data_IF_309686447016
#
_entry.id   IF_309686447016
#
_cell.length_a   1.000
_cell.length_b   1.000
_cell.length_c   1.000
_cell.angle_alpha   90.00
_cell.angle_beta   90.00
_cell.angle_gamma   90.00
#
_symmetry.space_group_name_H-M   'P 1'
#
loop_
_entity.id
_entity.type
_entity.pdbx_description
1 polymer ?
#
# COMPACT_ATOMS: atom_id res chain seq x y z
N UNK A 1 43.95 36.46 -39.52
CA UNK A 1 44.28 35.76 -38.00
C UNK A 1 43.14 36.37 -36.93
N UNK A 2 42.46 35.53 -35.82
CA UNK A 2 41.98 35.54 -34.94
C UNK A 2 41.54 36.82 -34.78
N UNK A 3 40.16 37.11 -35.24
CA UNK A 3 39.30 37.80 -34.09
C UNK A 3 39.13 37.06 -32.26
N UNK A 4 39.18 38.21 -31.69
CA UNK A 4 39.17 37.66 -29.91
C UNK A 4 37.50 38.41 -29.88
N UNK A 5 37.17 37.71 -28.86
CA UNK A 5 35.70 38.09 -29.22
C UNK A 5 35.38 38.25 -27.97
N UNK A 6 34.43 39.63 -27.67
CA UNK A 6 34.54 40.34 -26.86
C UNK A 6 33.23 39.98 -25.92
N UNK A 7 33.01 39.06 -25.09
CA UNK A 7 31.89 38.72 -24.46
C UNK A 7 31.40 39.36 -23.06
N UNK A 8 30.12 40.35 -22.99
CA UNK A 8 29.79 40.89 -22.12
C UNK A 8 29.61 40.44 -20.84
N UNK A 9 30.53 40.69 -19.59
CA UNK A 9 29.52 40.17 -18.61
C UNK A 9 28.44 40.78 -18.04
N UNK A 10 27.48 39.74 -18.02
CA UNK A 10 26.60 40.33 -17.09
C UNK A 10 26.37 39.68 -16.12
N UNK A 11 26.78 40.17 -14.88
CA UNK A 11 26.73 39.63 -13.43
C UNK A 11 25.60 39.46 -13.24
N UNK A 12 24.74 38.11 -12.79
CA UNK A 12 24.04 37.51 -12.38
C UNK A 12 24.02 37.49 -10.66
N UNK A 13 23.41 38.55 -10.32
CA UNK A 13 23.69 38.80 -8.65
C UNK A 13 22.81 36.71 -8.14
N UNK A 14 23.05 35.90 -8.14
CA UNK A 14 22.38 35.01 -7.27
C UNK A 14 22.32 35.34 -5.66
N UNK A 15 20.94 35.31 -5.79
CA UNK A 15 20.50 36.11 -4.27
C UNK A 15 20.75 34.36 -3.27
N UNK A 16 22.34 34.20 -2.97
CA UNK A 16 22.05 32.87 -1.70
C UNK A 16 21.16 33.03 -0.75
N UNK A 17 20.08 32.70 -0.67
CA UNK A 17 19.84 32.58 0.69
C UNK A 17 20.32 31.45 1.25
N UNK A 18 20.90 32.10 2.79
CA UNK A 18 21.37 31.31 3.69
C UNK A 18 19.84 30.84 4.13
N UNK A 19 19.76 29.49 3.92
CA UNK A 19 18.71 28.96 4.69
C UNK A 19 19.55 29.07 6.51
N UNK A 20 18.82 29.54 7.38
CA UNK A 20 18.69 29.50 8.35
C UNK A 20 19.02 27.92 8.82
N UNK A 21 19.82 27.11 9.64
CA UNK A 21 19.85 25.78 10.49
C UNK A 21 18.57 26.16 11.33
N UNK A 22 17.78 25.36 11.29
CA UNK A 22 16.47 24.83 11.96
C UNK A 22 17.19 24.57 13.58
N UNK A 23 16.09 25.42 14.23
CA UNK A 23 16.70 25.02 15.60
C UNK A 23 15.85 23.99 16.23
N UNK A 24 16.87 23.58 17.16
CA UNK A 24 16.99 21.98 17.36
C UNK A 24 15.57 22.35 19.25
N UNK A 25 14.78 22.37 19.23
CA UNK A 25 13.89 22.60 20.33
C UNK A 25 13.41 21.26 21.35
N UNK A 26 13.84 21.20 22.41
CA UNK A 26 13.06 20.49 23.60
C UNK A 26 11.94 21.25 24.40
N UNK A 27 10.61 20.39 24.68
CA UNK A 27 9.85 20.86 25.66
C UNK A 27 10.33 20.85 26.95
N UNK A 28 9.86 21.80 27.95
CA UNK A 28 10.08 22.36 29.06
C UNK A 28 9.57 21.30 29.64
N UNK A 29 10.33 20.37 30.75
CA UNK A 29 8.97 19.12 32.08
C UNK A 29 9.73 19.72 32.99
N UNK A 30 9.49 19.03 34.25
CA UNK A 30 9.31 19.29 35.58
C UNK A 30 9.91 17.55 36.11
N UNK A 31 11.27 17.72 36.14
CA UNK A 31 11.50 16.14 36.29
C UNK A 31 11.78 15.24 35.15
N UNK A 32 11.32 15.68 34.27
CA UNK A 32 11.32 15.17 33.27
C UNK A 32 9.26 14.37 33.21
N UNK A 33 8.25 15.03 33.75
CA UNK A 33 7.52 14.77 33.91
C UNK A 33 6.72 16.23 33.02
N UNK A 34 6.08 15.63 32.09
CA UNK A 34 5.03 16.16 30.90
C UNK A 34 4.08 17.37 31.73
N UNK A 35 3.71 18.22 31.10
CA UNK A 35 2.94 19.36 31.59
C UNK A 35 1.53 18.83 31.36
N UNK A 36 0.69 19.17 32.08
CA UNK A 36 -0.53 18.48 31.40
C UNK A 36 -1.18 19.64 30.49
N UNK A 37 -1.16 20.48 30.04
CA UNK A 37 -1.34 21.17 28.70
C UNK A 37 -0.18 22.16 28.50
N UNK A 38 -0.15 22.15 27.09
CA UNK A 38 0.57 23.80 26.58
C UNK A 38 0.39 23.87 25.15
N UNK A 39 0.43 25.10 24.76
CA UNK A 39 0.29 25.42 23.12
C UNK A 39 2.10 24.75 22.09
N UNK A 40 1.94 24.76 21.49
CA UNK A 40 3.34 24.19 21.09
C UNK A 40 3.52 25.68 20.13
N UNK A 41 2.94 26.76 19.87
CA UNK A 41 2.88 27.99 19.20
C UNK A 41 3.82 28.79 20.64
N UNK A 42 3.72 28.44 22.09
CA UNK A 42 4.40 29.20 22.48
C UNK A 42 5.74 28.90 23.04
N UNK A 43 6.62 29.93 22.56
CA UNK A 43 7.97 29.82 22.64
C UNK A 43 8.86 29.37 24.05
N UNK A 44 7.55 29.95 24.57
CA UNK A 44 8.70 29.66 26.37
C UNK A 44 8.08 28.37 26.66
N UNK A 45 7.44 27.64 26.34
CA UNK A 45 7.22 25.93 26.34
C UNK A 45 8.61 25.11 25.63
N UNK A 46 9.77 25.78 25.33
CA UNK A 46 10.35 25.02 24.94
C UNK A 46 11.89 25.76 24.95
N UNK A 47 13.11 24.77 25.28
CA UNK A 47 14.43 24.98 25.32
C UNK A 47 15.37 24.49 24.27
N UNK A 48 16.13 25.57 23.93
CA UNK A 48 16.63 26.88 24.51
C UNK A 48 16.01 28.64 24.14
N UNK A 49 15.57 28.71 25.37
CA UNK A 49 14.53 30.24 25.60
C UNK A 49 15.20 30.76 24.58
N UNK A 50 14.45 31.60 23.87
CA UNK A 50 14.45 32.56 22.65
C UNK A 50 14.89 31.76 21.38
N UNK A 51 14.72 30.37 20.96
CA UNK A 51 14.91 29.97 19.96
C UNK A 51 13.33 30.27 18.73
N UNK A 52 13.43 30.13 17.85
CA UNK A 52 12.49 30.32 16.57
C UNK A 52 11.92 28.65 16.72
N UNK A 53 10.78 28.98 16.29
CA UNK A 53 10.08 28.07 16.01
C UNK A 53 9.60 28.01 14.81
N UNK A 54 10.31 28.46 13.85
CA UNK A 54 9.97 28.45 11.98
C UNK A 54 10.74 27.71 11.65
N UNK A 55 10.51 26.29 10.93
CA UNK A 55 11.22 24.82 10.89
C UNK A 55 11.88 24.43 11.52
N UNK A 56 11.62 25.00 13.03
CA UNK A 56 12.23 24.09 14.23
C UNK A 56 12.40 22.56 13.86
N UNK A 57 13.38 21.75 14.63
CA UNK A 57 12.80 20.09 15.09
C UNK A 57 12.73 20.34 16.39
N UNK A 58 11.61 19.48 16.67
CA UNK A 58 10.84 19.19 18.39
C UNK A 58 11.39 18.26 18.58
N UNK A 59 12.04 17.96 19.92
CA UNK A 59 11.87 17.02 20.57
C UNK A 59 10.83 17.14 22.37
N UNK A 60 10.08 16.15 22.18
CA UNK A 60 8.93 15.67 23.22
C UNK A 60 9.16 14.51 23.94
N UNK A 61 10.09 14.43 25.15
CA UNK A 61 10.03 13.54 26.07
C UNK A 61 9.89 13.59 27.23
N UNK A 62 9.92 12.64 27.96
CA UNK A 62 8.98 11.99 29.30
C UNK A 62 8.29 11.65 30.04
N UNK A 63 7.55 11.73 30.93
CA UNK A 63 6.40 10.63 31.45
C UNK A 63 5.45 11.82 31.91
N UNK A 64 3.62 11.03 30.93
CA UNK A 64 2.67 11.73 31.55
C UNK A 64 2.08 11.15 32.62
N UNK A 65 2.30 11.73 33.63
CA UNK A 65 1.17 11.18 35.08
C UNK A 65 0.10 11.07 34.97
N UNK A 66 -0.33 11.51 34.26
CA UNK A 66 -1.65 12.34 33.68
C UNK A 66 -2.09 12.65 32.30
N UNK A 67 -3.50 12.86 31.97
CA UNK A 67 -3.27 13.32 30.42
C UNK A 67 -2.77 14.38 30.09
N UNK A 68 -2.19 14.44 29.15
CA UNK A 68 -1.29 15.32 28.86
C UNK A 68 -1.69 15.93 27.49
N UNK A 69 -2.33 17.18 27.61
CA UNK A 69 -2.74 17.44 26.09
C UNK A 69 -2.16 18.92 25.68
N UNK A 70 -1.89 18.66 24.54
CA UNK A 70 -1.11 19.68 24.10
C UNK A 70 -2.02 20.27 22.88
N UNK A 71 -1.83 21.68 22.24
CA UNK A 71 -2.20 22.01 20.93
C UNK A 71 -1.79 23.03 20.16
N UNK A 72 -2.35 23.09 18.91
CA UNK A 72 -1.42 23.86 17.59
C UNK A 72 -2.36 24.58 17.49
N UNK A 73 -3.07 26.23 18.03
CA UNK A 73 -3.64 26.73 17.62
C UNK A 73 -2.94 28.07 16.34
N UNK A 74 -3.14 28.28 15.11
CA UNK A 74 -2.73 29.40 14.44
C UNK A 74 -1.93 28.80 13.33
N UNK A 75 -1.86 27.36 12.98
CA UNK A 75 -1.14 26.78 11.93
C UNK A 75 0.86 26.79 12.96
N UNK A 76 1.41 26.01 12.05
CA UNK A 76 3.14 25.92 12.10
C UNK A 76 3.45 25.06 10.89
N UNK A 77 4.94 25.31 10.91
CA UNK A 77 5.91 24.62 9.92
C UNK A 77 7.14 24.61 10.36
N UNK A 78 7.14 23.42 10.87
CA UNK A 78 8.31 22.62 11.57
C UNK A 78 8.77 21.87 10.67
N UNK A 79 10.42 21.30 11.36
CA UNK A 79 11.22 20.60 10.55
C UNK A 79 10.72 18.85 11.44
N UNK A 80 11.55 18.13 11.68
CA UNK A 80 11.10 16.93 12.01
C UNK A 80 10.53 16.92 13.41
N UNK A 81 10.09 16.01 13.86
CA UNK A 81 9.19 15.83 14.91
C UNK A 81 9.50 14.38 15.78
N UNK A 82 10.03 14.73 17.45
CA UNK A 82 10.36 13.55 18.08
C UNK A 82 9.82 13.58 19.15
N UNK A 83 9.16 12.59 19.35
CA UNK A 83 7.73 11.98 20.68
C UNK A 83 8.05 10.94 21.18
N UNK A 84 9.00 11.16 22.34
CA UNK A 84 9.59 10.52 23.46
C UNK A 84 8.63 9.92 24.74
N UNK A 85 7.70 9.57 24.33
CA UNK A 85 6.61 10.10 25.63
C UNK A 85 5.96 8.82 26.69
N UNK A 86 6.56 8.28 27.54
CA UNK A 86 5.78 7.06 27.99
C UNK A 86 4.37 7.73 29.17
N UNK A 87 3.19 6.74 29.28
CA UNK A 87 2.19 6.42 29.63
C UNK A 87 2.11 6.52 31.51
N UNK A 88 3.00 5.92 31.90
CA UNK A 88 3.59 5.75 33.19
C UNK A 88 2.91 4.32 33.55
N UNK A 89 2.05 3.53 32.73
CA UNK A 89 1.86 2.32 32.59
C UNK A 89 0.22 2.22 32.19
N UNK A 90 -0.44 3.06 31.85
CA UNK A 90 -1.95 3.85 32.85
C UNK A 90 -2.34 4.75 31.30
N UNK A 91 -2.66 3.43 29.79
CA UNK A 91 -3.44 4.24 28.56
C UNK A 91 -4.22 5.91 29.01
N UNK A 92 -4.60 6.22 29.89
CA UNK A 92 -5.67 7.24 30.50
C UNK A 92 -4.90 8.70 29.89
N UNK A 93 -3.10 8.49 30.61
CA UNK A 93 -2.36 9.27 30.77
C UNK A 93 -1.44 9.44 29.35
N UNK A 94 -2.26 8.90 28.11
CA UNK A 94 -1.83 9.66 26.90
C UNK A 94 -1.20 10.45 27.02
N UNK A 95 -0.29 11.33 25.61
CA UNK A 95 -0.42 12.35 25.08
C UNK A 95 -1.23 12.73 24.30
N UNK A 96 -1.71 14.14 23.91
CA UNK A 96 -2.62 14.32 23.01
C UNK A 96 -2.13 15.89 22.32
N UNK A 97 -2.14 15.72 21.04
CA UNK A 97 -1.48 16.61 19.88
C UNK A 97 -2.75 17.06 19.21
N UNK A 98 -3.74 18.07 19.47
CA UNK A 98 -4.45 18.28 18.94
C UNK A 98 -4.72 19.91 17.99
N UNK A 99 -4.64 19.93 16.33
CA UNK A 99 -4.38 21.29 15.81
C UNK A 99 -5.93 21.51 15.49
N UNK A 100 -6.19 23.53 15.85
CA UNK A 100 -6.76 24.15 15.94
C UNK A 100 -6.93 24.90 14.51
N UNK A 101 -7.74 24.35 13.67
CA UNK A 101 -8.01 25.68 12.54
C UNK A 101 -6.92 26.07 11.29
N UNK A 102 -6.23 25.72 11.54
CA UNK A 102 -4.80 25.63 10.81
C UNK A 102 -3.99 24.72 10.65
N UNK A 103 -3.18 24.66 9.28
CA UNK A 103 -2.37 23.42 9.07
C UNK A 103 -1.13 23.38 9.63
N UNK A 104 -0.45 22.42 10.47
CA UNK A 104 0.60 21.95 10.51
C UNK A 104 1.47 21.17 9.28
N UNK A 105 2.34 21.78 9.27
CA UNK A 105 3.53 21.02 8.15
C UNK A 105 4.80 20.78 8.99
N UNK A 106 5.17 19.60 8.43
CA UNK A 106 6.53 19.21 9.34
C UNK A 106 7.09 18.26 8.22
N UNK A 107 8.62 17.79 8.32
CA UNK A 107 9.15 16.77 7.95
C UNK A 107 8.66 15.63 8.17
N UNK A 108 9.56 14.93 9.32
CA UNK A 108 9.38 14.02 9.98
C UNK A 108 8.28 13.70 10.78
N UNK A 109 7.75 13.08 11.43
CA UNK A 109 7.14 12.53 13.05
C UNK A 109 7.61 11.35 13.18
N UNK A 110 8.23 11.70 14.23
CA UNK A 110 8.91 9.65 14.78
C UNK A 110 7.91 9.91 16.14
N UNK A 111 7.15 8.81 16.41
CA UNK A 111 6.69 8.30 17.38
C UNK A 111 7.56 7.02 18.29
N UNK A 112 8.32 7.03 18.92
CA UNK A 112 8.64 5.74 19.28
C UNK A 112 8.83 5.53 20.86
N UNK A 113 8.70 4.41 21.37
CA UNK A 113 8.70 4.23 22.78
C UNK A 113 10.63 3.08 23.20
N UNK A 114 10.68 3.23 24.50
CA UNK A 114 12.24 2.82 24.61
C UNK A 114 12.26 2.45 25.92
N UNK A 115 12.00 1.36 26.27
CA UNK A 115 12.08 0.32 27.63
C UNK A 115 10.77 1.20 28.99
N UNK A 116 9.22 1.82 28.23
CA UNK A 116 8.38 2.24 28.80
C UNK A 116 6.72 2.16 27.73
N UNK A 117 6.10 2.01 28.47
CA UNK A 117 4.44 1.96 27.78
C UNK A 117 4.48 3.55 27.02
N UNK A 118 3.70 3.47 26.45
CA UNK A 118 3.82 4.35 25.60
C UNK A 118 1.49 4.17 24.99
N UNK A 119 1.04 5.62 25.15
CA UNK A 119 -0.15 5.95 24.40
C UNK A 119 0.14 7.63 24.17
N UNK A 120 0.03 7.66 22.44
CA UNK A 120 0.09 9.01 21.95
C UNK A 120 -0.97 9.24 20.66
N UNK A 121 -1.85 10.39 21.31
CA UNK A 121 -2.81 10.50 20.11
C UNK A 121 -2.75 12.17 19.43
N UNK A 122 -2.62 11.85 17.98
CA UNK A 122 -2.36 12.99 17.11
C UNK A 122 -3.63 13.13 16.40
N UNK A 123 -4.30 14.64 16.61
CA UNK A 123 -5.51 14.71 16.02
C UNK A 123 -5.43 15.90 15.19
N UNK A 124 -6.71 16.08 14.95
CA UNK A 124 -7.16 17.32 14.74
C UNK A 124 -8.90 17.57 15.03
N UNK A 125 -8.94 18.73 15.62
CA UNK A 125 -10.29 18.39 16.62
C UNK A 125 -11.57 18.66 15.57
N UNK A 126 -12.60 18.02 16.04
CA UNK A 126 -13.65 17.19 15.58
C UNK A 126 -15.23 18.35 14.91
N UNK A 127 -14.84 19.42 15.44
CA UNK A 127 -15.78 20.45 14.90
C UNK A 127 -15.60 20.89 13.40
N UNK A 128 -17.00 20.20 13.23
CA UNK A 128 -16.77 20.21 11.71
C UNK A 128 -16.68 21.76 10.49
N UNK A 129 -16.25 22.80 11.34
CA UNK A 129 -15.75 24.12 10.91
C UNK A 129 -13.94 24.07 11.27
N UNK A 130 -13.33 23.11 12.14
CA UNK A 130 -11.92 22.74 11.80
C UNK A 130 -11.89 22.38 10.49
N UNK A 131 -10.42 23.61 9.95
CA UNK A 131 -9.83 23.25 8.70
C UNK A 131 -8.97 22.58 8.39
N UNK A 132 -7.69 23.10 9.98
CA UNK A 132 -6.28 22.22 10.05
C UNK A 132 -5.89 21.25 9.85
N UNK A 133 -4.83 21.38 8.94
CA UNK A 133 -4.15 19.38 8.93
C UNK A 133 -2.84 19.30 8.93
N UNK A 134 -2.89 18.20 8.94
CA UNK A 134 -1.56 17.75 9.60
C UNK A 134 -1.10 17.08 8.91
N UNK A 135 -0.15 18.28 7.41
CA UNK A 135 0.78 17.83 6.31
C UNK A 135 2.52 17.68 6.27
N UNK A 136 3.20 16.31 6.01
CA UNK A 136 4.22 16.31 5.84
C UNK A 136 4.89 15.06 4.78
N UNK A 137 6.03 14.88 5.29
CA UNK A 137 6.73 13.90 4.62
C UNK A 137 6.54 12.69 4.95
N UNK A 138 6.50 12.40 6.07
CA UNK A 138 7.11 10.87 6.49
C UNK A 138 6.70 10.90 8.26
N UNK A 139 5.95 9.55 8.67
CA UNK A 139 5.80 9.23 9.86
C UNK A 139 6.38 7.81 10.03
N UNK A 140 7.18 7.71 11.10
CA UNK A 140 7.61 7.05 11.70
C UNK A 140 7.05 6.54 13.37
N UNK A 141 6.62 5.11 13.51
CA UNK A 141 5.59 4.25 14.81
C UNK A 141 7.15 3.78 15.00
N UNK A 142 7.57 3.58 15.76
CA UNK A 142 8.91 2.93 16.07
C UNK A 142 9.05 2.07 17.95
N UNK A 143 8.18 0.98 18.09
CA UNK A 143 8.23 0.05 18.81
C UNK A 143 9.87 -0.30 19.38
N UNK A 144 9.80 -0.27 21.24
CA UNK A 144 10.79 -1.75 21.34
C UNK A 144 10.14 -2.57 21.15
N UNK A 145 8.83 -3.48 20.98
CA UNK A 145 8.62 -4.49 20.47
C UNK A 145 8.21 -5.69 22.16
N UNK A 146 8.94 -4.72 23.15
CA UNK A 146 8.71 -5.12 24.83
C UNK A 146 7.63 -4.61 25.23
N UNK A 147 7.48 -3.27 25.45
CA UNK A 147 6.49 -2.37 26.19
C UNK A 147 5.66 -2.04 25.11
N UNK A 148 4.09 -2.28 25.36
CA UNK A 148 3.04 -1.52 24.59
C UNK A 148 3.32 -0.30 23.98
N UNK A 149 3.21 0.04 23.08
CA UNK A 149 2.68 0.97 22.08
C UNK A 149 1.96 1.57 21.27
N UNK A 150 0.51 2.00 21.76
CA UNK A 150 -0.75 2.64 21.10
C UNK A 150 -0.19 4.36 20.19
N UNK A 151 -0.31 4.05 19.16
CA UNK A 151 -0.35 5.34 18.19
C UNK A 151 -1.58 5.66 17.64
N UNK A 152 -2.45 6.33 17.88
CA UNK A 152 -3.28 6.85 17.11
C UNK A 152 -3.16 8.19 16.14
N UNK A 153 -3.00 8.03 15.11
CA UNK A 153 -3.37 9.53 14.35
C UNK A 153 -4.91 9.45 13.57
N UNK A 154 -5.36 10.54 14.06
CA UNK A 154 -7.11 10.83 13.95
C UNK A 154 -7.44 11.90 13.64
N UNK A 155 -6.52 12.36 11.89
CA UNK A 155 -7.01 13.51 11.36
C UNK A 155 -8.68 13.41 10.71
N UNK A 156 -9.33 14.64 10.89
CA UNK A 156 -10.80 14.55 10.53
C UNK A 156 -11.10 15.94 9.23
N UNK A 157 -10.89 15.96 8.47
CA UNK A 157 -11.12 14.93 7.27
C UNK A 157 -11.12 15.29 5.83
N UNK A 158 -10.46 15.08 4.88
CA UNK A 158 -8.98 14.30 4.73
C UNK A 158 -8.19 15.99 5.15
N UNK A 159 -7.45 15.11 6.67
CA UNK A 159 -6.54 15.55 7.44
C UNK A 159 -5.01 15.58 7.95
N UNK A 160 -4.71 14.54 7.20
CA UNK A 160 -3.23 14.08 7.42
C UNK A 160 -3.02 13.63 5.51
N UNK A 161 -2.45 14.85 5.41
CA UNK A 161 -1.53 14.34 4.20
C UNK A 161 -0.19 14.74 3.98
N UNK A 162 0.33 13.06 3.50
CA UNK A 162 1.96 12.67 3.83
C UNK A 162 2.36 12.40 1.95
N UNK A 163 3.99 13.51 1.89
CA UNK A 163 4.16 13.59 0.39
C UNK A 163 4.77 12.09 -0.09
N UNK A 164 5.33 11.37 1.65
CA UNK A 164 6.39 10.25 1.25
C UNK A 164 5.16 9.18 2.02
N UNK A 165 5.84 8.41 3.16
CA UNK A 165 5.13 7.38 3.59
C UNK A 165 4.93 6.77 5.25
N UNK A 166 4.52 5.59 5.14
CA UNK A 166 4.44 5.93 6.96
C UNK A 166 5.37 4.22 7.45
N UNK A 167 6.04 4.31 8.37
CA UNK A 167 7.05 3.33 9.04
C UNK A 167 6.26 3.05 9.95
N UNK A 168 6.13 1.86 10.23
CA UNK A 168 5.23 0.45 11.32
C UNK A 168 6.63 -0.25 11.72
N UNK A 169 7.52 0.28 13.12
CA UNK A 169 7.94 -1.33 13.13
C UNK A 169 7.14 -1.61 15.30
N UNK A 170 6.37 -2.53 14.66
CA UNK A 170 5.83 -2.61 16.05
C UNK A 170 5.83 -4.37 16.53
N UNK A 171 5.30 -4.72 17.65
CA UNK A 171 4.62 -6.23 18.11
C UNK A 171 3.26 -6.42 17.53
N UNK A 172 2.57 -7.10 16.93
CA UNK A 172 1.41 -7.52 16.48
C UNK A 172 0.63 -8.07 18.03
N UNK A 173 1.15 -8.34 18.92
CA UNK A 173 0.81 -8.93 19.84
C UNK A 173 0.29 -8.24 21.29
N UNK A 174 1.37 -7.07 20.99
CA UNK A 174 0.98 -6.02 22.36
C UNK A 174 0.86 -4.13 22.06
N UNK A 175 1.13 -4.22 20.00
CA UNK A 175 0.89 -2.60 20.15
C UNK A 175 -0.19 -2.42 19.04
N UNK A 176 -0.31 -1.61 18.77
CA UNK A 176 -1.43 -0.76 17.55
C UNK A 176 -1.13 0.50 17.47
N UNK A 177 -0.62 0.31 15.84
CA UNK A 177 -0.52 1.46 15.21
C UNK A 177 -2.50 1.86 14.58
N UNK A 178 -2.69 2.89 14.71
CA UNK A 178 -4.34 3.28 14.17
C UNK A 178 -4.15 4.21 13.48
N UNK A 179 -4.63 4.31 12.39
CA UNK A 179 -4.67 5.40 11.34
C UNK A 179 -6.60 5.49 11.31
N UNK A 180 -6.90 6.84 11.38
CA UNK A 180 -8.08 6.65 11.43
C UNK A 180 -8.84 7.95 9.91
N UNK A 181 -9.84 7.58 9.73
CA UNK A 181 -11.00 9.26 9.04
C UNK A 181 -10.36 8.35 7.38
N UNK A 182 -10.55 10.08 7.06
CA UNK A 182 -9.92 10.41 4.96
C UNK A 182 -8.58 10.54 5.57
N UNK A 183 -7.24 10.10 4.64
CA UNK A 183 -6.25 9.93 4.60
C UNK A 183 -5.63 9.91 2.99
N UNK A 184 -4.52 10.80 3.11
CA UNK A 184 -3.93 11.17 1.17
C UNK A 184 -2.08 10.79 2.07
N UNK A 185 -1.89 9.68 1.50
CA UNK A 185 -0.31 9.35 1.59
C UNK A 185 0.39 8.91 0.83
N UNK A 186 1.18 10.06 -0.10
CA UNK A 186 1.30 9.77 -1.48
C UNK A 186 2.68 8.70 -1.52
N UNK A 187 3.30 8.15 -0.36
CA UNK A 187 3.70 7.27 -0.37
C UNK A 187 3.45 5.64 0.03
N UNK A 188 4.23 4.67 0.26
CA UNK A 188 4.14 3.52 1.09
C UNK A 188 3.83 3.44 2.38
N UNK A 189 3.19 2.56 2.53
CA UNK A 189 2.91 2.14 4.44
C UNK A 189 3.97 0.62 4.37
N UNK A 190 4.77 0.72 5.01
CA UNK A 190 6.03 -0.41 5.18
C UNK A 190 5.67 -0.39 6.58
N UNK A 191 5.32 -1.86 6.84
CA UNK A 191 5.17 -2.91 8.30
C UNK A 191 6.64 -3.74 8.43
N UNK A 192 6.95 -3.95 9.82
CA UNK A 192 8.04 -4.99 10.35
C UNK A 192 7.92 -5.32 11.69
N UNK A 193 8.16 -5.97 11.57
CA UNK A 193 8.23 -7.18 13.02
C UNK A 193 8.76 -6.06 14.14
N UNK A 194 8.53 -6.12 15.18
CA UNK A 194 9.69 -5.30 16.67
C UNK A 194 10.09 -6.11 16.88
N UNK A 195 11.23 -6.45 17.38
CA UNK A 195 12.67 -7.56 17.85
C UNK A 195 12.01 -8.88 17.70
N UNK A 196 11.56 -9.64 18.36
CA UNK A 196 11.05 -11.08 18.05
C UNK A 196 9.80 -11.52 17.75
N UNK A 197 9.02 -10.84 17.32
CA UNK A 197 7.10 -10.41 17.18
C UNK A 197 7.44 -11.35 15.61
N UNK A 198 6.07 -11.87 15.53
CA UNK A 198 5.81 -12.64 14.29
C UNK A 198 5.31 -11.90 13.32
N UNK A 199 5.06 -10.26 13.22
CA UNK A 199 4.45 -9.34 12.88
C UNK A 199 4.26 -8.20 13.65
N UNK A 200 3.89 -7.14 12.61
CA UNK A 200 3.45 -5.80 12.78
C UNK A 200 1.81 -5.68 12.69
N UNK A 201 1.28 -4.91 14.02
CA UNK A 201 0.06 -4.56 13.60
C UNK A 201 -0.38 -2.92 13.29
N UNK A 202 -1.90 -2.66 11.88
CA UNK A 202 -2.06 -1.91 11.52
C UNK A 202 -3.42 -2.20 11.56
N UNK A 203 -3.91 -0.96 12.42
CA UNK A 203 -5.88 -0.60 12.20
C UNK A 203 -5.98 0.62 11.21
N UNK A 204 -6.56 0.32 10.58
CA UNK A 204 -7.30 1.66 9.47
C UNK A 204 -8.94 1.49 9.51
N UNK A 205 -9.20 2.55 10.50
CA UNK A 205 -10.59 3.01 11.07
C UNK A 205 -11.13 4.09 9.60
N UNK A 206 -11.50 3.86 8.43
CA UNK A 206 -11.78 4.04 7.12
C UNK A 206 -13.39 4.92 6.93
N UNK A 207 -13.29 5.77 6.00
CA UNK A 207 -14.39 6.59 5.55
C UNK A 207 -14.16 6.39 3.52
N UNK A 208 -12.86 6.68 3.58
CA UNK A 208 -11.99 6.59 2.36
C UNK A 208 -10.31 7.11 2.66
N UNK A 209 -9.13 5.85 1.78
CA UNK A 209 -8.28 6.26 2.22
C UNK A 209 -7.42 6.30 0.59
N UNK A 210 -6.63 6.88 0.71
CA UNK A 210 -5.72 6.67 -0.39
C UNK A 210 -4.01 6.85 -0.02
N UNK A 211 -3.69 5.58 -0.39
CA UNK A 211 -2.09 5.73 -0.34
C UNK A 211 -1.37 5.13 -1.21
N UNK A 212 -0.30 5.31 -1.15
CA UNK A 212 0.81 4.92 -2.46
C UNK A 212 1.16 3.13 -2.41
N UNK A 213 0.84 2.53 -1.33
CA UNK A 213 0.68 0.76 -1.21
C UNK A 213 0.89 0.60 0.23
N UNK A 214 1.22 -0.62 0.05
CA UNK A 214 1.00 -1.70 1.08
C UNK A 214 2.51 -2.58 0.62
N UNK A 215 3.42 -2.50 2.18
CA UNK A 215 4.66 -3.11 2.20
C UNK A 215 4.93 -3.62 3.28
N UNK A 216 5.59 -5.16 3.25
CA UNK A 216 6.51 -5.46 4.43
C UNK A 216 8.07 -5.03 4.55
N UNK A 217 8.24 -3.82 3.53
CA UNK A 217 9.85 -3.87 3.48
C UNK A 217 11.16 -4.75 3.10
N UNK A 218 10.52 -5.77 2.58
CA UNK A 218 11.38 -6.82 1.89
C UNK A 218 11.97 -7.81 3.38
N UNK A 219 11.11 -8.05 4.35
CA UNK A 219 11.20 -8.95 5.59
C UNK A 219 9.86 -9.30 5.80
N UNK A 220 9.23 -10.63 4.63
CA UNK A 220 8.32 -11.39 4.96
C UNK A 220 7.53 -12.10 6.19
N UNK A 221 6.96 -11.47 7.19
CA UNK A 221 5.68 -11.35 8.42
C UNK A 221 4.91 -12.11 8.47
N UNK A 222 4.39 -12.06 9.55
CA UNK A 222 2.70 -12.26 9.43
C UNK A 222 1.92 -10.93 10.24
N UNK A 223 2.72 -10.13 9.21
CA UNK A 223 1.23 -8.74 9.37
C UNK A 223 -0.36 -8.96 10.15
N UNK A 224 -0.73 -8.06 10.73
CA UNK A 224 -1.96 -7.84 10.16
C UNK A 224 -2.59 -6.16 10.01
N UNK A 225 -3.16 -6.40 9.49
CA UNK A 225 -3.97 -5.16 9.13
C UNK A 225 -5.54 -5.46 9.26
N UNK A 226 -6.02 -4.90 10.38
CA UNK A 226 -7.83 -4.49 10.63
C UNK A 226 -8.02 -3.42 10.15
N UNK A 227 -9.41 -3.75 9.58
CA UNK A 227 -9.95 -2.69 8.57
C UNK A 227 -11.68 -2.32 9.49
N UNK A 228 -11.80 -1.54 9.97
CA UNK A 228 -13.10 -1.16 10.29
C UNK A 228 -14.04 0.47 10.27
N UNK A 229 -14.89 0.35 10.19
CA UNK A 229 -16.11 1.36 9.57
C UNK A 229 -16.44 1.48 8.22
N UNK A 230 -15.65 1.46 7.04
CA UNK A 230 -16.21 1.64 5.90
C UNK A 230 -15.76 2.26 5.23
N UNK A 231 -16.01 1.98 3.51
CA UNK A 231 -15.42 2.63 2.54
C UNK A 231 -14.15 1.97 1.74
N UNK A 232 -13.56 2.89 0.63
CA UNK A 232 -12.26 2.48 0.16
C UNK A 232 -10.74 2.84 0.43
N UNK A 233 -10.12 1.55 0.26
CA UNK A 233 -8.53 2.14 0.25
C UNK A 233 -8.61 2.39 -1.24
N UNK A 234 -7.66 3.29 -1.84
CA UNK A 234 -7.12 3.24 -3.13
C UNK A 234 -5.60 3.37 -3.33
N UNK A 235 -5.33 2.41 -3.58
CA UNK A 235 -3.49 1.81 -3.94
C UNK A 235 -3.05 3.02 -5.14
N UNK A 236 -2.65 3.69 -5.18
CA UNK A 236 -1.60 4.58 -6.17
C UNK A 236 -0.20 4.50 -5.96
N UNK A 237 0.14 3.00 -5.89
CA UNK A 237 1.58 2.26 -6.00
C UNK A 237 2.00 2.50 -7.42
N UNK A 238 3.20 3.81 -7.35
CA UNK A 238 4.34 3.94 -8.35
C UNK A 238 5.22 3.21 -8.28
N UNK A 239 5.66 2.41 -7.55
CA UNK A 239 6.30 1.20 -7.89
C UNK A 239 5.88 0.22 -7.39
N UNK A 240 6.92 -1.07 -7.42
CA UNK A 240 6.44 -2.19 -6.93
C UNK A 240 6.15 -2.51 -5.70
N UNK A 241 5.17 -3.20 -5.29
CA UNK A 241 5.31 -3.58 -3.87
C UNK A 241 4.61 -4.95 -3.19
N UNK A 242 4.79 -5.39 -2.03
CA UNK A 242 4.30 -6.56 -1.39
C UNK A 242 4.13 -6.61 0.17
N UNK A 243 3.34 -6.98 0.06
CA UNK A 243 2.78 -7.45 1.67
C UNK A 243 2.70 -8.41 2.11
N UNK A 244 2.94 -9.50 3.03
CA UNK A 244 2.78 -10.51 3.53
C UNK A 244 1.53 -10.83 4.91
N UNK A 245 1.37 -11.10 5.33
CA UNK A 245 0.17 -11.34 6.48
C UNK A 245 -1.40 -12.04 6.42
N UNK A 246 -2.34 -11.35 7.63
CA UNK A 246 -3.66 -11.38 7.67
C UNK A 246 -4.60 -10.36 7.40
N UNK A 247 -5.42 -10.66 7.30
CA UNK A 247 -6.62 -9.30 7.29
C UNK A 247 -7.48 -9.37 8.10
N UNK A 248 -8.33 -8.69 9.04
CA UNK A 248 -9.07 -8.56 9.75
C UNK A 248 -10.14 -7.47 9.67
N UNK A 249 -10.84 -8.11 8.33
CA UNK A 249 -12.12 -6.72 8.13
C UNK A 249 -13.39 -7.13 8.80
N UNK A 250 -13.17 -6.13 9.88
CA UNK A 250 -14.29 -6.21 11.19
C UNK A 250 -15.70 -5.59 10.45
N UNK A 251 -15.33 -4.39 9.35
CA UNK A 251 -16.21 -3.32 8.79
C UNK A 251 -16.79 -3.95 7.49
N UNK A 252 -16.54 -5.37 7.34
CA UNK A 252 -17.66 -6.71 6.07
C UNK A 252 -17.56 -5.84 5.31
N UNK A 253 -18.37 -6.10 4.25
CA UNK A 253 -18.96 -6.06 3.38
C UNK A 253 -18.74 -4.30 2.55
N UNK A 254 -18.45 -3.20 3.70
CA UNK A 254 -18.38 -1.78 3.33
C UNK A 254 -17.15 -1.55 3.18
N UNK A 255 -15.83 -2.77 3.11
CA UNK A 255 -14.36 -2.07 3.09
C UNK A 255 -14.17 -2.81 1.29
N UNK A 256 -13.49 -1.74 0.93
CA UNK A 256 -12.95 -2.02 -0.28
C UNK A 256 -11.88 -1.72 -0.49
N UNK A 257 -10.77 -2.76 -1.47
CA UNK A 257 -9.57 -2.05 -2.41
C UNK A 257 -9.80 -1.39 -3.54
N UNK A 258 -8.96 -0.62 -4.02
CA UNK A 258 -9.27 -0.47 -5.41
C UNK A 258 -7.88 0.14 -5.61
N UNK A 259 -7.41 -0.69 -6.54
CA UNK A 259 -5.85 -0.81 -7.08
C UNK A 259 -5.64 0.14 -8.32
N UNK A 260 -5.20 1.40 -8.16
CA UNK A 260 -5.26 2.31 -9.02
C UNK A 260 -3.94 3.64 -9.42
N UNK A 261 -2.70 2.52 -9.13
CA UNK A 261 -1.41 2.86 -9.62
C UNK A 261 -0.49 1.92 -10.54
N UNK A 262 -0.14 2.68 -11.35
CA UNK A 262 0.87 2.08 -12.81
C UNK A 262 1.87 0.60 -11.87
N UNK A 263 2.54 1.05 -10.80
CA UNK A 263 3.28 -0.18 -9.83
C UNK A 263 2.27 -1.23 -9.42
N UNK A 264 3.03 -2.94 -9.41
CA UNK A 264 2.49 -3.81 -8.78
C UNK A 264 1.84 -3.96 -7.25
N UNK A 265 1.11 -4.48 -7.15
CA UNK A 265 0.54 -4.79 -5.67
C UNK A 265 0.38 -5.90 -5.84
N UNK A 266 1.29 -6.96 -4.33
CA UNK A 266 0.93 -8.20 -4.44
C UNK A 266 0.41 -8.17 -3.24
N UNK A 267 -0.07 -9.31 -2.49
CA UNK A 267 -0.57 -9.64 -1.43
C UNK A 267 -0.37 -10.83 -1.06
N UNK A 268 0.88 -12.04 0.03
CA UNK A 268 0.63 -12.67 0.17
C UNK A 268 -0.04 -12.98 1.65
N UNK A 269 -1.44 -13.61 1.10
CA UNK A 269 -2.53 -13.48 2.55
C UNK A 269 -2.12 -14.81 3.48
N UNK A 270 -1.51 -14.98 4.54
CA UNK A 270 -1.84 -15.85 5.62
C UNK A 270 -2.94 -16.39 6.44
N UNK A 271 -4.18 -15.21 6.24
CA UNK A 271 -5.56 -15.27 6.29
C UNK A 271 -6.22 -14.07 6.31
N UNK A 272 -7.47 -14.38 6.53
CA UNK A 272 -8.47 -13.53 6.48
C UNK A 272 -9.73 -13.62 7.34
N UNK A 273 -10.25 -12.93 7.90
CA UNK A 273 -11.32 -12.60 9.02
C UNK A 273 -12.36 -11.44 8.04
N UNK A 274 -13.57 -12.46 7.66
CA UNK A 274 -14.74 -12.03 6.70
C UNK A 274 -13.78 -11.93 5.57
N UNK A 275 -14.29 -10.57 4.87
CA UNK A 275 -14.14 -10.93 3.37
C UNK A 275 -14.24 -9.64 3.57
N UNK A 276 -13.51 -8.81 2.25
CA UNK A 276 -14.07 -7.35 1.30
C UNK A 276 -14.91 -7.44 0.68
N UNK A 277 -15.93 -6.23 0.87
CA UNK A 277 -16.65 -5.88 -0.21
C UNK A 277 -16.58 -5.97 -1.60
N UNK A 278 -15.38 -5.10 -2.18
CA UNK A 278 -15.15 -4.69 -3.59
C UNK A 278 -14.07 -4.77 -3.74
N UNK A 279 -13.00 -5.93 -4.67
CA UNK A 279 -12.14 -5.28 -4.53
C UNK A 279 -11.76 -4.90 -6.26
N UNK A 280 -10.90 -4.23 -6.81
CA UNK A 280 -10.83 -3.94 -7.82
C UNK A 280 -9.48 -3.38 -8.42
N UNK A 281 -9.02 -4.43 -9.64
CA UNK A 281 -7.88 -3.91 -10.74
C UNK A 281 -8.38 -2.94 -11.36
N UNK A 282 -7.75 -1.96 -11.61
CA UNK A 282 -8.40 -0.28 -12.56
C UNK A 282 -6.79 -0.24 -13.19
N UNK A 283 -6.08 0.18 -12.22
CA UNK A 283 -4.43 0.18 -13.04
C UNK A 283 -3.01 -0.61 -12.42
N UNK A 284 -2.05 -1.03 -13.99
CA UNK A 284 -1.17 -2.03 -12.68
C UNK A 284 -1.66 -3.38 -12.36
N UNK A 285 -0.95 -4.12 -12.01
CA UNK A 285 -0.96 -5.42 -11.27
C UNK A 285 -1.54 -5.71 -9.37
N UNK A 286 -2.33 -6.35 -10.07
CA UNK A 286 -2.80 -6.90 -8.34
C UNK A 286 -2.86 -8.26 -8.75
N UNK A 287 -1.89 -8.67 -7.64
CA UNK A 287 -1.79 -10.13 -7.09
C UNK A 287 -1.98 -10.39 -5.52
N UNK A 288 -3.20 -11.32 -5.84
CA UNK A 288 -3.13 -12.36 -4.68
C UNK A 288 -2.65 -13.73 -4.47
N UNK A 289 -1.84 -14.21 -3.34
CA UNK A 289 -1.59 -15.01 -3.29
C UNK A 289 -2.27 -15.32 -2.34
N UNK A 290 -3.22 -16.71 -2.78
CA UNK A 290 -4.64 -16.81 -1.88
C UNK A 290 -4.22 -18.75 -0.83
N UNK A 291 -2.93 -19.01 -1.61
CA UNK A 291 -2.50 -20.40 -0.92
C UNK A 291 -2.81 -20.75 0.02
N UNK A 292 -2.65 -19.97 1.32
CA UNK A 292 -3.33 -20.11 2.48
C UNK A 292 -4.72 -20.27 2.92
N UNK A 293 -5.49 -19.19 2.04
CA UNK A 293 -7.07 -19.12 2.44
C UNK A 293 -7.47 -20.38 1.75
N UNK A 294 -8.84 -20.67 2.20
CA UNK A 294 -9.85 -21.31 1.04
C UNK A 294 -11.31 -20.79 1.40
N UNK A 295 -11.32 -19.89 2.36
CA UNK A 295 -12.83 -18.68 2.43
C UNK A 295 -12.98 -17.56 1.32
N UNK A 296 -14.18 -17.04 1.22
CA UNK A 296 -14.69 -16.31 0.25
C UNK A 296 -13.74 -15.16 0.99
N UNK A 297 -13.11 -14.06 -0.32
CA UNK A 297 -12.27 -13.22 0.13
C UNK A 297 -12.59 -12.05 -0.23
N UNK A 298 -13.16 -11.98 -1.31
CA UNK A 298 -13.92 -10.49 -1.44
C UNK A 298 -15.66 -11.01 -1.82
N UNK A 299 -16.57 -10.10 -1.98
CA UNK A 299 -18.26 -10.47 -2.26
C UNK A 299 -18.05 -10.12 -4.14
N UNK A 300 -17.15 -9.13 -4.64
CA UNK A 300 -17.43 -8.56 -6.03
C UNK A 300 -15.48 -8.81 -6.10
N UNK A 301 -15.28 -9.21 -7.06
CA UNK A 301 -13.50 -9.08 -8.11
C UNK A 301 -14.10 -8.48 -9.26
N UNK A 302 -13.58 -7.30 -9.68
CA UNK A 302 -13.14 -6.66 -11.06
C UNK A 302 -12.08 -6.49 -11.12
N UNK A 303 -12.56 -6.87 -12.75
CA UNK A 303 -11.05 -6.22 -13.75
C UNK A 303 -11.67 -5.22 -14.38
N UNK A 304 -11.03 -4.18 -14.48
CA UNK A 304 -11.58 -3.11 -15.08
C UNK A 304 -10.48 -1.96 -16.11
N UNK A 305 -9.46 -2.29 -16.40
CA UNK A 305 -8.14 -2.01 -16.71
C UNK A 305 -6.76 -2.21 -16.36
N UNK A 306 -6.25 -3.27 -15.15
CA UNK A 306 -5.70 -3.29 -14.82
C UNK A 306 -4.90 -4.36 -15.46
N UNK A 307 -4.14 -5.46 -14.41
CA UNK A 307 -4.01 -7.03 -14.74
C UNK A 307 -4.11 -7.27 -13.31
N UNK A 308 -4.93 -8.43 -13.47
CA UNK A 308 -4.89 -9.10 -11.93
C UNK A 308 -3.86 -10.54 -12.25
N UNK A 309 -3.72 -11.47 -10.91
CA UNK A 309 -2.95 -12.35 -10.63
C UNK A 309 -3.77 -12.81 -9.60
N UNK A 310 -3.64 -14.20 -9.74
CA UNK A 310 -3.87 -15.36 -7.90
C UNK A 310 -3.17 -16.28 -8.09
N UNK A 311 -2.52 -16.50 -7.17
CA UNK A 311 -1.69 -17.26 -6.93
C UNK A 311 -1.82 -18.64 -5.84
N UNK A 312 -2.38 -19.74 -6.01
CA UNK A 312 -3.65 -20.79 -5.21
C UNK A 312 -4.96 -20.39 -5.72
N UNK A 313 -5.93 -20.99 -5.16
CA UNK A 313 -7.50 -21.19 -5.51
C UNK A 313 -7.78 -19.92 -4.90
N UNK A 314 -8.59 -18.95 -5.50
CA UNK A 314 -9.31 -17.77 -4.87
C UNK A 314 -10.60 -18.03 -4.66
N UNK A 315 -11.46 -17.52 -3.90
CA UNK A 315 -12.99 -17.53 -3.85
C UNK A 315 -13.55 -16.07 -3.76
N UNK A 316 -14.25 -15.68 -4.75
CA UNK A 316 -15.17 -14.45 -4.68
C UNK A 316 -16.85 -14.47 -4.75
N UNK A 317 -17.27 -13.98 -4.32
CA UNK A 317 -18.77 -13.89 -4.23
C UNK A 317 -19.47 -13.57 -6.06
N UNK A 318 -18.73 -12.67 -6.98
CA UNK A 318 -18.99 -11.97 -8.15
C UNK A 318 -17.48 -12.10 -9.06
N UNK A 319 -17.99 -12.27 -10.40
CA UNK A 319 -16.54 -11.97 -11.17
C UNK A 319 -16.67 -11.10 -12.20
N UNK A 320 -16.52 -9.34 -12.77
CA UNK A 320 -17.14 -8.86 -13.57
C UNK A 320 -15.52 -8.48 -14.38
N UNK A 321 -15.33 -8.81 -15.46
CA UNK A 321 -14.33 -8.67 -16.07
C UNK A 321 -14.64 -7.72 -17.92
N UNK A 322 -14.79 -6.09 -17.13
CA UNK A 322 -14.62 -5.27 -18.28
C UNK A 322 -13.89 -5.13 -19.04
N UNK A 323 -12.72 -5.03 -19.11
CA UNK A 323 -11.34 -4.51 -19.51
C UNK A 323 -10.02 -5.41 -18.99
N UNK A 324 -8.96 -5.24 -19.39
CA UNK A 324 -7.66 -5.38 -19.16
C UNK A 324 -6.99 -6.96 -19.10
N UNK A 325 -6.29 -7.78 -18.22
CA UNK A 325 -5.85 -8.65 -18.46
C UNK A 325 -5.46 -9.74 -17.23
N UNK A 326 -5.59 -11.01 -17.29
CA UNK A 326 -5.83 -11.71 -16.20
C UNK A 326 -4.21 -12.17 -16.58
N UNK A 327 -3.32 -12.81 -15.55
CA UNK A 327 -1.65 -12.87 -15.81
C UNK A 327 -1.95 -14.29 -15.35
N UNK A 328 -0.90 -15.50 -16.00
CA UNK A 328 -0.92 -16.74 -15.51
C UNK A 328 0.24 -16.70 -15.18
N UNK A 329 0.58 -17.45 -14.06
CA UNK A 329 2.35 -18.15 -13.82
C UNK A 329 1.65 -19.91 -13.78
N UNK A 330 3.35 -20.50 -13.33
CA UNK A 330 3.31 -21.76 -12.96
C UNK A 330 2.35 -21.76 -11.55
N UNK A 331 2.29 -20.88 -10.84
CA UNK A 331 1.82 -20.97 -9.84
C UNK A 331 0.16 -20.23 -9.49
N UNK A 332 -0.67 -19.86 -10.45
CA UNK A 332 -1.77 -19.78 -10.51
C UNK A 332 -2.86 -20.82 -10.43
N UNK A 333 -3.71 -20.54 -9.53
CA UNK A 333 -4.81 -21.87 -9.14
C UNK A 333 -6.07 -21.19 -9.77
N UNK A 334 -7.21 -22.28 -9.36
CA UNK A 334 -8.46 -21.33 -9.96
C UNK A 334 -9.24 -20.26 -9.20
N UNK A 335 -9.83 -18.98 -10.19
CA UNK A 335 -10.78 -18.44 -9.74
C UNK A 335 -12.31 -19.40 -9.66
N UNK A 336 -12.59 -19.22 -8.71
CA UNK A 336 -14.06 -19.61 -7.79
C UNK A 336 -14.79 -18.56 -7.78
N UNK A 337 -15.95 -18.78 -8.52
CA UNK A 337 -17.17 -17.89 -8.47
C UNK A 337 -18.22 -18.32 -7.94
N UNK A 338 -18.48 -17.76 -6.49
CA UNK A 338 -19.92 -18.34 -5.72
C UNK A 338 -21.32 -18.03 -6.33
N UNK A 339 -21.08 -16.88 -7.07
CA UNK A 339 -22.53 -16.62 -7.91
C UNK A 339 -22.10 -16.20 -9.47
N UNK A 340 -21.99 -14.71 -10.12
CA UNK A 340 -22.41 -14.50 -11.03
C UNK A 340 -20.84 -13.96 -12.15
N UNK A 341 -20.41 -14.56 -13.39
CA UNK A 341 -19.69 -14.44 -14.32
C UNK A 341 -20.15 -12.87 -14.84
N UNK A 342 -19.86 -12.13 -15.44
CA UNK A 342 -20.36 -11.11 -16.08
C UNK A 342 -19.01 -10.40 -17.03
N UNK A 343 -19.39 -9.86 -17.80
CA UNK A 343 -18.48 -9.16 -18.53
C UNK A 343 -18.57 -7.47 -17.81
N UNK A 344 -19.72 -6.94 -17.44
CA UNK A 344 -20.21 -5.79 -16.83
C UNK A 344 -20.45 -4.60 -17.97
N UNK A 345 -21.13 -3.46 -17.35
CA UNK A 345 -21.22 -2.23 -18.30
C UNK A 345 -19.80 -2.00 -19.30
N UNK A 346 -19.00 -2.78 -19.91
CA UNK A 346 -18.20 -1.90 -20.47
C UNK A 346 -18.95 -1.22 -22.17
N UNK A 347 -17.99 -0.77 -22.39
CA UNK A 347 -18.22 -0.08 -23.43
C UNK A 347 -18.23 -0.77 -24.87
N UNK A 348 -18.68 -1.25 -26.01
CA UNK A 348 -18.91 -1.75 -26.92
C UNK A 348 -17.59 -1.50 -27.81
N UNK A 349 -16.77 -0.46 -27.54
CA UNK A 349 -14.89 -0.65 -28.01
C UNK A 349 -13.86 -0.84 -26.96
N UNK A 350 -14.58 -1.34 -25.89
CA UNK A 350 -13.63 -1.78 -24.54
C UNK A 350 -12.52 -2.57 -25.00
N UNK A 351 -12.84 -3.60 -26.14
CA UNK A 351 -11.74 -4.59 -26.63
C UNK A 351 -11.83 -5.79 -25.52
N UNK A 352 -11.15 -6.91 -25.79
CA UNK A 352 -11.31 -8.31 -25.15
C UNK A 352 -10.14 -8.21 -23.94
N UNK A 353 -10.98 -9.28 -22.67
CA UNK A 353 -10.05 -9.59 -21.68
C UNK A 353 -8.72 -10.19 -22.59
N UNK A 354 -7.69 -9.69 -22.11
CA UNK A 354 -6.31 -10.67 -22.48
C UNK A 354 -5.88 -11.52 -20.99
N UNK A 355 -5.57 -12.76 -22.00
CA UNK A 355 -5.23 -13.15 -20.81
C UNK A 355 -3.49 -13.80 -21.60
N UNK A 356 -2.63 -13.14 -20.14
CA UNK A 356 -1.12 -12.93 -20.66
C UNK A 356 -0.29 -14.50 -19.86
N UNK A 357 0.50 -14.71 -20.83
CA UNK A 357 1.28 -16.03 -20.48
C UNK A 357 2.68 -15.62 -20.17
N UNK A 358 3.03 -14.54 -19.86
CA UNK A 358 4.36 -14.24 -19.34
C UNK A 358 4.91 -14.52 -18.45
N UNK A 359 4.32 -15.32 -17.53
CA UNK A 359 4.91 -16.24 -16.12
C UNK A 359 4.79 -17.61 -16.51
N UNK A 360 3.61 -18.05 -17.61
CA UNK A 360 3.48 -19.59 -17.67
C UNK A 360 4.46 -20.56 -18.82
N UNK A 361 5.34 -21.34 -18.26
CA UNK A 361 5.99 -21.85 -18.74
C UNK A 361 6.02 -23.06 -18.27
N UNK A 362 4.96 -23.81 -17.92
CA UNK A 362 4.64 -25.40 -17.88
C UNK A 362 3.58 -25.28 -18.57
N UNK A 363 3.67 -26.42 -19.67
CA UNK A 363 2.70 -27.05 -20.22
C UNK A 363 1.87 -27.94 -19.48
N UNK A 364 0.57 -27.94 -19.48
CA UNK A 364 -0.61 -28.46 -18.37
C UNK A 364 -2.09 -28.17 -19.11
N UNK A 365 -3.01 -28.52 -18.33
CA UNK A 365 -4.38 -28.02 -18.28
C UNK A 365 -4.71 -27.62 -16.88
N UNK A 366 -5.21 -26.18 -17.48
CA UNK A 366 -5.65 -25.35 -16.30
C UNK A 366 -7.04 -24.97 -16.17
N UNK A 367 -7.75 -24.92 -14.84
CA UNK A 367 -8.83 -24.51 -15.07
C UNK A 367 -9.20 -22.83 -14.03
N UNK A 368 -9.15 -21.81 -15.01
CA UNK A 368 -8.79 -20.62 -14.77
C UNK A 368 -10.02 -20.22 -14.39
N UNK A 369 -11.24 -20.39 -14.19
CA UNK A 369 -12.01 -19.50 -13.62
C UNK A 369 -13.26 -20.52 -13.88
N UNK A 370 -13.79 -21.31 -12.31
CA UNK A 370 -14.94 -21.93 -12.55
C UNK A 370 -16.14 -21.07 -11.46
N UNK A 371 -17.35 -21.21 -12.51
CA UNK A 371 -18.59 -20.18 -11.69
C UNK A 371 -20.17 -21.30 -11.71
N UNK A 372 -19.88 -20.94 -10.11
CA UNK A 372 -21.53 -21.25 -9.47
C UNK A 372 -23.04 -21.05 -10.01
N UNK A 373 -22.79 -19.90 -10.53
CA UNK A 373 -24.12 -18.90 -10.95
C UNK A 373 -23.90 -18.92 -12.17
N UNK A 374 -24.44 -17.95 -12.76
CA UNK A 374 -24.83 -17.41 -14.39
C UNK A 374 -23.48 -17.01 -14.90
N UNK A 375 -23.49 -17.23 -16.34
CA UNK A 375 -22.23 -16.26 -17.15
C UNK A 375 -22.79 -15.95 -18.07
N UNK A 376 -22.67 -14.45 -17.77
CA UNK A 376 -23.53 -13.40 -18.33
C UNK A 376 -22.63 -12.94 -19.45
N UNK A 377 -23.07 -12.52 -20.70
CA UNK A 377 -22.73 -11.57 -21.49
C UNK A 377 -21.52 -12.47 -22.60
N UNK A 378 -20.88 -13.56 -21.93
CA UNK A 378 -19.98 -13.83 -22.62
C UNK A 378 -20.36 -15.22 -24.09
N UNK A 379 -19.89 -15.30 -25.65
CA UNK A 379 -19.69 -15.95 -26.29
C UNK A 379 -18.94 -17.94 -25.56
N UNK A 380 -20.18 -18.65 -25.89
CA UNK A 380 -19.99 -19.67 -24.95
C UNK A 380 -19.22 -20.76 -25.87
N UNK A 381 -19.74 -20.44 -27.70
CA UNK A 381 -19.31 -21.04 -28.46
C UNK A 381 -17.68 -21.30 -28.64
N UNK A 382 -16.95 -19.42 -28.92
CA UNK A 382 -15.85 -19.22 -29.13
C UNK A 382 -15.24 -18.44 -27.91
N UNK A 383 -14.77 -19.23 -27.04
CA UNK A 383 -13.83 -18.35 -26.00
C UNK A 383 -13.13 -17.02 -26.63
N UNK A 384 -12.56 -17.10 -27.63
CA UNK A 384 -11.29 -16.65 -28.11
C UNK A 384 -12.30 -15.35 -28.79
N UNK A 385 -14.26 -15.15 -28.67
CA UNK A 385 -14.50 -13.77 -29.10
C UNK A 385 -14.69 -13.10 -28.21
N UNK A 386 -13.98 -13.76 -26.61
CA UNK A 386 -14.47 -12.68 -25.86
C UNK A 386 -12.92 -12.57 -24.86
N UNK A 387 -11.91 -13.60 -24.90
CA UNK A 387 -10.30 -13.56 -24.67
C UNK A 387 -9.15 -13.12 -25.98
N UNK A 388 -8.74 -12.74 -25.54
CA UNK A 388 -6.93 -12.71 -26.87
C UNK A 388 -5.81 -13.20 -25.69
N UNK A 389 -4.99 -14.15 -25.90
CA UNK A 389 -4.05 -14.28 -25.88
C UNK A 389 -2.80 -13.95 -26.25
N UNK A 390 -2.24 -13.55 -24.65
CA UNK A 390 -1.01 -12.77 -25.11
C UNK A 390 0.50 -13.42 -24.67
N UNK A 391 1.04 -12.83 -25.03
CA UNK A 391 3.08 -13.34 -24.68
C UNK A 391 3.11 -14.51 -24.62
N UNK A 392 2.23 -15.30 -25.26
CA UNK A 392 2.46 -16.89 -25.53
C UNK A 392 3.89 -17.49 -25.82
N UNK A 393 4.86 -18.02 -25.87
CA UNK A 393 5.68 -18.88 -25.86
C UNK A 393 5.97 -19.10 -27.28
N UNK A 394 7.42 -18.86 -27.75
CA UNK A 394 7.34 -19.03 -29.35
C UNK A 394 7.26 -20.61 -29.52
N UNK A 395 6.25 -21.19 -30.06
CA UNK A 395 5.76 -22.68 -30.97
C UNK A 395 4.72 -23.37 -29.94
N UNK A 396 4.71 -22.48 -28.74
CA UNK A 396 3.43 -23.06 -27.76
C UNK A 396 2.22 -22.92 -28.68
N UNK A 397 1.53 -24.04 -28.16
CA UNK A 397 0.01 -23.76 -28.74
C UNK A 397 -0.48 -23.83 -27.40
N UNK A 398 -2.18 -23.29 -27.34
CA UNK A 398 -2.87 -22.79 -26.60
C UNK A 398 -4.36 -22.83 -26.83
N UNK A 399 -4.87 -23.52 -26.38
CA UNK A 399 -6.51 -24.01 -27.01
C UNK A 399 -7.41 -23.46 -25.36
N UNK A 400 -8.15 -22.39 -25.76
CA UNK A 400 -9.27 -21.58 -24.18
C UNK A 400 -10.93 -21.99 -24.66
N UNK A 401 -10.78 -23.02 -23.82
CA UNK A 401 -12.65 -23.46 -24.10
C UNK A 401 -13.38 -23.24 -22.82
N UNK A 402 -14.61 -23.14 -23.20
CA UNK A 402 -16.00 -23.01 -22.02
C UNK A 402 -16.31 -24.64 -21.73
N UNK A 403 -15.98 -25.22 -21.03
CA UNK A 403 -16.22 -26.97 -20.15
C UNK A 403 -16.91 -26.69 -18.86
N UNK A 404 -18.39 -26.66 -19.61
CA UNK A 404 -19.58 -26.47 -18.83
C UNK A 404 -19.41 -25.11 -18.12
N UNK A 405 -19.61 -24.80 -16.69
CA UNK A 405 -19.11 -23.50 -16.42
C UNK A 405 -17.72 -23.08 -16.22
N UNK A 406 -17.23 -23.78 -16.80
CA UNK A 406 -15.50 -23.47 -16.52
C UNK A 406 -14.87 -22.70 -17.66
N UNK A 407 -13.92 -22.07 -17.54
CA UNK A 407 -12.98 -21.26 -18.31
C UNK A 407 -11.68 -22.38 -18.21
N UNK A 408 -11.61 -23.42 -19.34
CA UNK A 408 -10.16 -24.27 -19.57
C UNK A 408 -9.77 -23.84 -20.54
N UNK A 409 -8.07 -23.47 -20.13
CA UNK A 409 -7.08 -23.91 -20.88
C UNK A 409 -6.06 -25.24 -20.77
N UNK A 410 -5.97 -25.28 -22.55
CA UNK A 410 -4.67 -26.36 -22.64
C UNK A 410 -3.47 -25.59 -23.40
N UNK A 411 -2.68 -25.62 -22.63
CA UNK A 411 -1.19 -25.25 -23.07
C UNK A 411 -0.19 -26.19 -23.12
N UNK A 412 1.07 -25.83 -24.16
CA UNK A 412 1.54 -26.89 -24.88
C UNK A 412 2.58 -26.34 -25.43
N UNK A 413 3.71 -25.87 -24.56
CA UNK A 413 5.50 -25.42 -25.05
C UNK A 413 5.70 -26.83 -25.65
N UNK A 414 6.92 -26.36 -26.27
CA UNK A 414 7.63 -27.38 -27.41
C UNK A 414 8.58 -27.80 -26.16
N UNK A 415 9.08 -29.32 -26.81
CA UNK A 415 9.79 -29.90 -26.07
C UNK A 415 11.52 -29.28 -26.31
N UNK A 416 12.24 -29.20 -25.29
CA UNK A 416 13.67 -28.76 -25.46
C UNK A 416 14.29 -29.75 -26.66
N UNK A 417 14.00 -30.97 -26.75
CA UNK A 417 14.32 -31.71 -27.83
C UNK A 417 14.15 -31.34 -29.14
N UNK A 418 12.74 -30.95 -29.59
CA UNK A 418 12.03 -30.76 -30.86
C UNK A 418 13.00 -29.30 -31.49
N UNK A 419 12.87 -28.24 -30.29
CA UNK A 419 13.71 -26.87 -30.68
C UNK A 419 15.28 -27.50 -30.52
N UNK A 420 15.77 -28.03 -30.10
CA UNK A 420 17.31 -28.87 -30.24
C UNK A 420 17.10 -29.56 -31.89
N UNK A 421 16.50 -30.00 -32.41
CA UNK A 421 16.29 -30.73 -33.56
C UNK A 421 16.13 -30.08 -34.75
N UNK A 422 15.19 -28.81 -34.42
CA UNK A 422 15.27 -27.38 -35.85
C UNK A 422 16.58 -27.33 -35.69
N UNK A 423 17.24 -26.67 -34.90
CA UNK A 423 18.65 -26.53 -34.66
C UNK A 423 19.76 -26.99 -35.26
N UNK A 424 19.61 -28.61 -34.86
CA UNK A 424 21.00 -29.60 -35.34
C UNK A 424 20.00 -29.48 -36.47
N UNK A 425 19.25 -29.95 -37.92
CA UNK A 425 19.02 -30.06 -38.87
C UNK A 425 19.22 -28.47 -39.66
N UNK A 426 18.99 -28.01 -39.25
CA UNK A 426 19.64 -26.56 -39.48
C UNK A 426 20.87 -26.28 -39.94
N UNK A 427 21.76 -26.56 -38.86
CA UNK A 427 23.14 -26.26 -38.69
C UNK A 427 23.78 -27.88 -39.43
N UNK A 428 23.21 -28.54 -39.68
CA UNK A 428 23.75 -29.62 -40.37
C UNK A 428 23.57 -29.31 -42.16
N UNK A 429 22.38 -28.84 -42.25
CA UNK A 429 22.16 -28.25 -43.71
C UNK A 429 23.00 -27.24 -43.97
N UNK A 430 23.48 -25.92 -42.95
CA UNK A 430 24.17 -25.20 -43.41
C UNK A 430 25.51 -25.99 -43.83
N UNK A 431 26.24 -27.00 -42.51
CA UNK A 431 27.48 -27.64 -42.92
C UNK A 431 27.52 -28.53 -44.36
N UNK A 432 26.29 -29.25 -44.85
CA UNK A 432 26.45 -29.80 -46.00
C UNK A 432 26.24 -28.57 -47.35
N UNK A 433 25.79 -27.52 -47.18
CA UNK A 433 26.05 -26.71 -47.88
C UNK A 433 27.47 -25.92 -47.94
N UNK A 434 27.99 -25.88 -46.71
CA UNK A 434 29.65 -25.40 -46.52
C UNK A 434 30.06 -26.49 -47.62
N UNK A 435 30.26 -27.24 -47.46
CA UNK A 435 31.02 -28.68 -48.19
C UNK A 435 30.70 -28.82 -49.61
N UNK A 436 29.91 -27.90 -50.64
CA UNK A 436 29.37 -27.80 -51.74
C UNK A 436 30.18 -26.58 -51.88
N UNK A 437 30.63 -25.72 -51.60
CA UNK A 437 31.65 -24.43 -52.07
C UNK A 437 32.92 -25.25 -51.53
#
# INVERSE_FOLDING_TARGET
MVQISRFSAIAAAASMAFQASADDLTLITDGGVLPSSWEWSDSSAWSPEGGSLENANLTISGVAESPANSTITGGLTLGDIDILVGDNGNSANALRVDTVGADVNFGTLTIANNGFTQTVIVSTQSDTSATGKWIGDTINIISDGVNRQTVTLSPNNPHLTLSGGVNITNNSAIDSAIIQGQTQISGVITMKAAGSAEGAKLMLNMWNMSIGGLSDGGVAANHVISFNWGGTINLYNAADYSWRGRFEVEGGENINISKNGVGSQRFEVTGIKNHFGNIRANEGLLEIDASAISTLFANNLYVSGGSFKNVGNLNVGALTLMRGTIVLGNDTGMIIVDGNLSKGDAPEDAGKISIDFSELTASGEYTLIEVLGDIIDFDREDALADFDLINLVEGANAELIWDGNSLVLSYTVPEPAAVAAILGAAALGFAALRRRK
#
